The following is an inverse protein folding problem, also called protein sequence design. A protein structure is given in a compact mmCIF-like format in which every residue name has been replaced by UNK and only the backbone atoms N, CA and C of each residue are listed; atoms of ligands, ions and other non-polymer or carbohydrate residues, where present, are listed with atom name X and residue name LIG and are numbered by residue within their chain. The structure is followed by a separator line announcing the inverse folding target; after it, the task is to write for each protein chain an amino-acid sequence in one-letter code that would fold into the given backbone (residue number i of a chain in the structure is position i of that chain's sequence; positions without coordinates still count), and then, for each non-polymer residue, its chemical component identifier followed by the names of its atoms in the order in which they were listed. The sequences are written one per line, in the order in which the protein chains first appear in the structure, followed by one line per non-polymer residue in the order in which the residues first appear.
data_IF_003201334208
#
_entry.id   IF_003201334208
#
_cell.length_a   1.000
_cell.length_b   1.000
_cell.length_c   1.000
_cell.angle_alpha   90.00
_cell.angle_beta   90.00
_cell.angle_gamma   90.00
#
_symmetry.space_group_name_H-M   'P 1'
#
loop_
_entity.id
_entity.type
_entity.pdbx_description
1 polymer ?
#
# COMPACT_ATOMS: atom_id res chain seq x y z
N UNK A 1 19.41 20.47 -5.26
CA UNK A 1 18.16 20.37 -6.05
C UNK A 1 17.58 20.28 -4.87
N UNK A 2 16.19 20.74 -4.95
CA UNK A 2 15.41 20.90 -3.99
C UNK A 2 14.07 20.35 -4.08
N UNK A 3 13.46 19.65 -3.13
CA UNK A 3 12.01 19.00 -3.84
C UNK A 3 11.13 19.01 -3.11
N UNK A 4 9.86 19.20 -2.90
CA UNK A 4 8.93 19.87 -2.06
C UNK A 4 8.05 18.75 -2.32
N UNK A 5 7.26 18.06 -1.05
CA UNK A 5 6.27 16.90 -0.81
C UNK A 5 5.14 17.50 0.01
N UNK A 6 3.75 17.01 -0.84
CA UNK A 6 2.94 17.53 -0.79
C UNK A 6 1.68 16.32 -0.45
N UNK A 7 0.95 16.41 0.58
CA UNK A 7 -0.16 15.18 0.86
C UNK A 7 -1.20 16.19 1.80
N UNK A 8 -2.37 15.59 1.14
CA UNK A 8 -3.54 16.42 2.03
C UNK A 8 -4.12 15.52 3.05
N UNK A 9 -3.45 14.50 3.58
CA UNK A 9 -3.99 13.35 4.26
C UNK A 9 -2.37 13.15 5.68
N UNK A 10 -2.87 12.24 7.01
CA UNK A 10 -1.67 11.83 7.61
C UNK A 10 -0.51 10.97 6.76
N UNK A 11 0.76 11.23 6.53
CA UNK A 11 1.90 10.56 6.37
C UNK A 11 2.01 9.51 7.06
N UNK A 12 1.25 8.82 7.69
CA UNK A 12 1.09 7.44 8.39
C UNK A 12 0.18 6.75 7.94
N UNK A 13 -0.42 5.25 8.70
CA UNK A 13 -1.36 4.42 8.41
C UNK A 13 -2.12 4.34 7.55
N UNK A 14 -1.95 4.69 6.06
CA UNK A 14 -2.51 4.88 4.94
C UNK A 14 -1.14 4.38 4.14
N UNK A 15 -1.47 3.29 2.80
CA UNK A 15 -0.37 2.88 1.72
C UNK A 15 0.02 4.35 1.30
N UNK A 16 -0.57 5.79 1.12
CA UNK A 16 0.01 6.78 0.10
C UNK A 16 0.38 7.74 1.24
N UNK A 17 0.29 7.39 2.55
CA UNK A 17 0.76 8.29 4.14
C UNK A 17 2.18 7.17 3.90
N UNK A 18 2.40 6.19 3.68
CA UNK A 18 3.60 5.48 4.04
C UNK A 18 4.73 5.68 2.63
N UNK A 19 3.91 5.69 1.76
CA UNK A 19 4.48 5.76 0.53
C UNK A 19 5.69 7.48 0.61
N UNK A 20 4.47 8.36 0.63
CA UNK A 20 5.60 9.65 0.92
C UNK A 20 6.38 9.65 1.83
N UNK A 21 6.10 9.43 3.17
CA UNK A 21 7.48 9.16 4.13
C UNK A 21 8.66 8.15 3.50
N UNK A 22 8.80 7.07 3.17
CA UNK A 22 9.01 6.52 2.53
C UNK A 22 10.25 7.18 1.18
N UNK A 23 9.09 7.69 0.13
CA UNK A 23 9.73 8.41 -0.93
C UNK A 23 10.73 9.68 -0.32
N UNK A 24 10.25 10.13 0.58
CA UNK A 24 11.12 11.37 1.06
C UNK A 24 12.66 10.99 1.43
N UNK A 25 12.53 10.15 2.76
CA UNK A 25 13.63 9.26 2.89
C UNK A 25 14.25 8.77 2.04
N UNK A 26 14.31 7.67 0.96
CA UNK A 26 15.14 7.19 -0.43
C UNK A 26 15.75 8.85 -0.94
N UNK A 27 14.80 9.77 -1.28
CA UNK A 27 15.65 10.64 -1.82
C UNK A 27 16.38 11.44 -1.05
N UNK A 28 16.20 11.59 0.43
CA UNK A 28 17.31 12.40 1.09
C UNK A 28 18.65 11.37 1.09
N UNK A 29 18.26 9.97 0.78
CA UNK A 29 19.54 9.16 0.34
C UNK A 29 20.50 9.17 -0.28
N UNK A 30 19.73 9.77 -1.38
CA UNK A 30 20.34 10.28 -2.89
C UNK A 30 21.08 11.64 -2.46
N UNK A 31 21.03 12.50 -1.26
CA UNK A 31 21.34 13.58 -1.44
C UNK A 31 20.44 14.84 -1.36
N UNK A 32 19.27 14.73 -1.88
CA UNK A 32 18.26 16.04 -1.99
C UNK A 32 18.01 16.52 -1.01
N UNK A 33 17.62 17.50 -1.19
CA UNK A 33 17.09 18.73 -0.40
C UNK A 33 15.38 18.43 -0.06
N UNK A 34 15.01 17.78 1.02
CA UNK A 34 13.38 17.84 0.90
C UNK A 34 12.96 18.68 1.69
N UNK A 35 11.65 19.31 1.13
CA UNK A 35 10.73 20.00 2.64
C UNK A 35 8.90 19.05 2.44
N UNK A 36 8.52 19.22 3.16
CA UNK A 36 6.79 18.33 3.45
C UNK A 36 5.92 19.25 3.72
N UNK A 37 4.86 19.18 3.30
CA UNK A 37 3.39 19.89 3.46
C UNK A 37 2.61 18.49 3.26
N UNK A 38 1.81 18.86 4.73
CA UNK A 38 0.89 17.21 4.89
C UNK A 38 -0.32 17.58 5.67
N UNK A 39 -1.19 16.81 5.66
CA UNK A 39 -2.35 17.32 6.61
C UNK A 39 -1.87 16.53 8.09
N UNK A 40 -2.42 17.11 9.16
CA UNK A 40 -2.41 16.20 10.30
C UNK A 40 -3.56 16.67 11.41
N UNK A 41 -3.67 16.06 12.80
CA UNK A 41 -4.12 16.52 14.06
C UNK A 41 -3.42 16.36 14.75
N UNK A 42 -3.57 17.25 15.99
CA UNK A 42 -2.70 17.44 17.24
C UNK A 42 -2.71 15.98 17.70
N UNK A 43 -3.78 15.20 17.68
CA UNK A 43 -3.59 14.13 18.10
C UNK A 43 -2.88 12.72 17.53
N UNK A 44 -2.40 13.16 16.52
CA UNK A 44 -1.31 12.27 15.68
C UNK A 44 -0.51 12.70 15.72
N UNK A 45 -0.04 13.47 16.17
CA UNK A 45 1.75 14.19 16.48
C UNK A 45 2.39 12.86 16.31
N UNK A 46 2.64 12.04 17.30
CA UNK A 46 3.11 10.63 17.80
C UNK A 46 3.31 9.67 16.57
N UNK A 47 2.71 9.45 15.59
CA UNK A 47 2.75 9.15 14.74
C UNK A 47 3.31 9.69 13.03
N UNK A 48 3.65 10.09 13.54
CA UNK A 48 4.29 11.22 12.10
C UNK A 48 6.16 11.06 12.26
N UNK A 49 6.44 10.64 11.19
CA UNK A 49 8.20 9.92 10.75
C UNK A 49 8.45 10.17 9.49
N UNK A 50 8.62 11.70 9.42
CA UNK A 50 8.65 12.11 8.53
C UNK A 50 10.32 13.03 8.11
N UNK A 51 11.05 12.53 7.93
CA UNK A 51 12.36 12.66 7.67
C UNK A 51 12.02 13.80 6.75
N UNK A 52 11.95 15.16 6.70
CA UNK A 52 12.90 16.94 5.89
C UNK A 52 12.97 17.69 6.83
N UNK A 53 14.03 18.73 5.37
CA UNK A 53 14.44 19.57 6.40
C UNK A 53 13.34 20.58 6.76
N UNK A 54 12.80 20.91 6.15
CA UNK A 54 11.76 21.62 6.86
C UNK A 54 10.08 20.78 6.51
N UNK A 55 9.19 20.86 7.54
CA UNK A 55 8.34 20.38 7.64
C UNK A 55 7.30 21.34 8.14
N UNK A 56 5.89 21.60 7.30
CA UNK A 56 5.08 22.45 7.31
C UNK A 56 3.54 21.61 7.84
N UNK A 57 2.88 21.13 8.57
CA UNK A 57 1.71 20.66 8.53
C UNK A 57 0.64 21.59 8.75
N UNK A 58 -0.40 20.63 8.25
CA UNK A 58 -1.54 21.49 7.53
C UNK A 58 -2.34 20.78 8.89
N UNK A 59 -2.89 22.02 10.31
CA UNK A 59 -3.91 21.11 10.93
C UNK A 59 -5.23 21.20 11.09
N UNK A 60 -5.65 19.93 10.77
CA UNK A 60 -7.09 19.69 10.90
C UNK A 60 -8.11 19.97 12.01
N UNK A 61 -9.36 19.55 12.37
CA UNK A 61 -9.88 20.02 13.74
C UNK A 61 -9.84 20.98 14.62
N UNK A 62 -9.07 22.18 13.69
CA UNK A 62 -8.99 23.66 14.14
C UNK A 62 -10.07 24.74 13.96
N UNK A 63 -10.47 25.94 14.72
CA UNK A 63 -11.59 26.80 14.82
C UNK A 63 -11.05 27.18 12.76
N UNK A 64 -9.82 27.44 12.35
CA UNK A 64 -9.91 27.93 11.22
C UNK A 64 -10.20 26.80 9.81
N UNK A 65 -10.03 25.22 9.94
CA UNK A 65 -10.30 24.16 9.80
C UNK A 65 -11.23 23.06 10.21
N UNK A 66 -12.41 23.32 10.46
CA UNK A 66 -12.96 22.55 11.66
C UNK A 66 -14.10 21.60 11.30
N UNK A 67 -12.91 20.41 10.55
CA UNK A 67 -13.55 19.16 10.12
C UNK A 67 -12.12 18.48 10.28
N UNK A 68 -12.49 16.94 10.03
CA UNK A 68 -10.89 15.88 10.10
C UNK A 68 -10.63 15.55 8.88
N UNK A 69 -9.47 15.03 9.12
CA UNK A 69 -8.23 14.73 7.79
C UNK A 69 -9.17 14.12 6.64
N UNK A 70 -9.09 14.76 5.53
CA UNK A 70 -10.56 14.53 4.46
C UNK A 70 -9.48 13.08 3.82
N UNK A 71 -10.27 12.10 4.04
CA UNK A 71 -9.77 10.67 3.42
C UNK A 71 -9.99 10.22 2.03
N UNK A 72 -8.96 10.13 1.15
CA UNK A 72 -8.96 9.33 -0.52
C UNK A 72 -10.19 8.25 -0.59
N UNK A 73 -10.28 7.49 0.69
CA UNK A 73 -11.44 6.36 0.92
C UNK A 73 -12.28 6.91 1.95
N UNK A 74 -14.01 6.00 1.90
CA UNK A 74 -15.07 6.77 2.82
C UNK A 74 -14.72 5.62 4.15
N UNK A 75 -13.75 4.80 4.31
CA UNK A 75 -13.07 4.48 5.17
C UNK A 75 -11.93 4.41 5.63
N UNK A 76 -11.15 5.29 6.34
CA UNK A 76 -9.89 5.48 7.08
C UNK A 76 -9.23 4.67 8.18
N UNK A 77 -8.70 4.39 8.58
CA UNK A 77 -7.60 4.03 10.12
C UNK A 77 -8.12 5.23 10.69
N UNK A 78 -7.89 5.97 11.06
CA UNK A 78 -9.00 7.36 11.85
C UNK A 78 -9.81 8.14 11.63
N UNK A 79 -10.40 8.66 12.48
CA UNK A 79 -11.35 9.64 12.13
C UNK A 79 -11.05 10.77 10.59
N UNK A 80 -12.03 10.53 9.77
CA UNK A 80 -11.90 11.12 8.63
C UNK A 80 -13.12 12.00 8.09
N UNK A 81 -12.94 13.12 7.77
CA UNK A 81 -14.33 13.68 6.44
C UNK A 81 -13.83 12.97 4.88
N UNK A 82 -15.16 12.74 4.92
CA UNK A 82 -15.68 12.10 3.12
C UNK A 82 -15.47 13.05 2.49
N UNK A 83 -15.03 12.62 1.43
CA UNK A 83 -14.95 14.82 0.37
C UNK A 83 -16.47 14.30 -0.22
N UNK A 84 -16.74 13.22 -0.50
CA UNK A 84 -18.34 13.42 -0.97
C UNK A 84 -19.50 14.13 -0.23
N UNK A 85 -19.28 14.24 0.89
CA UNK A 85 -20.46 14.91 2.05
C UNK A 85 -19.47 16.25 1.88
N UNK A 86 -18.89 16.47 2.28
CA UNK A 86 -18.35 18.13 1.90
C UNK A 86 -18.80 19.17 1.59
N UNK A 87 -19.21 20.19 1.76
CA UNK A 87 -19.75 21.47 1.47
C UNK A 87 -18.24 22.04 0.47
N UNK A 88 -19.00 22.69 -0.10
CA UNK A 88 -18.36 24.08 -1.40
C UNK A 88 -17.17 24.85 -0.49
N UNK A 89 -17.74 25.10 0.78
CA UNK A 89 -17.32 25.98 1.59
C UNK A 89 -16.24 25.23 2.49
N UNK A 90 -16.54 24.24 2.65
CA UNK A 90 -15.45 23.48 3.35
C UNK A 90 -14.31 23.02 2.59
N UNK A 91 -14.37 22.51 1.28
CA UNK A 91 -13.77 22.60 0.46
C UNK A 91 -12.33 23.93 0.00
N UNK A 92 -13.23 24.68 -0.18
CA UNK A 92 -12.78 25.96 -0.47
C UNK A 92 -11.57 26.51 1.30
N UNK A 93 -12.17 26.19 2.30
CA UNK A 93 -11.16 26.31 3.53
C UNK A 93 -10.30 25.18 3.72
N UNK A 94 -10.38 24.40 2.82
CA UNK A 94 -9.59 23.36 2.85
C UNK A 94 -7.98 23.31 1.81
N UNK A 95 -8.34 24.30 0.56
CA UNK A 95 -7.91 24.72 -0.16
C UNK A 95 -6.77 25.58 0.18
N UNK A 96 -8.04 26.77 0.66
CA UNK A 96 -7.28 28.34 1.65
C UNK A 96 -5.92 27.70 2.15
N UNK A 97 -6.21 26.84 3.11
CA UNK A 97 -5.31 26.93 4.19
C UNK A 97 -3.86 25.95 3.78
N UNK A 98 -4.40 25.09 2.90
CA UNK A 98 -3.02 24.21 1.86
C UNK A 98 -2.01 25.45 0.88
N UNK A 99 -2.86 26.92 0.21
CA UNK A 99 -2.05 27.52 -0.30
C UNK A 99 -1.55 28.60 0.36
N UNK A 100 -1.78 28.44 1.63
CA UNK A 100 -1.30 29.60 2.72
C UNK A 100 0.06 29.38 3.11
N UNK A 101 0.01 27.34 3.01
CA UNK A 101 1.76 26.70 3.56
C UNK A 101 2.08 26.60 2.13
N UNK A 102 1.42 26.44 0.97
CA UNK A 102 2.66 26.25 -0.28
C UNK A 102 3.00 27.54 -1.09
N UNK A 103 2.57 28.84 -0.89
CA UNK A 103 3.18 30.02 -1.14
C UNK A 103 4.07 30.31 -0.02
N UNK A 104 3.98 30.05 1.11
CA UNK A 104 5.06 30.21 1.78
C UNK A 104 6.06 29.40 1.70
N UNK A 105 6.06 28.09 1.19
CA UNK A 105 7.39 27.32 0.71
C UNK A 105 7.94 27.39 -0.49
N UNK A 106 6.63 28.14 -1.60
CA UNK A 106 7.74 28.57 -2.25
C UNK A 106 8.42 29.88 -2.29
N UNK A 107 8.17 30.56 -1.37
CA UNK A 107 9.16 31.76 -0.83
C UNK A 107 10.32 31.32 -0.32
N UNK A 108 10.54 30.59 0.77
CA UNK A 108 11.27 30.36 1.86
C UNK A 108 12.20 28.95 1.73
N UNK A 109 11.47 27.86 1.26
CA UNK A 109 12.28 26.93 0.38
C UNK A 109 12.57 27.05 -0.78
N UNK A 110 12.07 27.63 -2.06
CA UNK A 110 12.06 27.83 -3.28
C UNK A 110 12.52 26.24 -3.92
N UNK A 111 11.28 25.33 -4.10
CA UNK A 111 12.04 24.14 -4.55
C UNK A 111 11.61 24.39 -6.14
N UNK A 112 12.89 23.05 -6.63
CA UNK A 112 13.21 22.81 -8.15
C UNK A 112 12.01 22.47 -8.38
N UNK A 113 11.45 20.93 -7.86
CA UNK A 113 10.47 19.97 -8.08
C UNK A 113 9.56 20.36 -6.77
N UNK A 114 8.22 20.04 -7.43
CA UNK A 114 6.98 20.08 -6.62
C UNK A 114 6.40 18.62 -6.55
N UNK A 115 6.01 17.25 -5.47
CA UNK A 115 5.56 16.19 -5.76
C UNK A 115 4.29 16.49 -4.90
N UNK A 116 3.73 16.10 -5.87
CA UNK A 116 2.16 15.90 -5.51
C UNK A 116 1.58 14.80 -5.11
N UNK A 117 0.94 14.10 -4.20
CA UNK A 117 0.40 13.11 -3.95
C UNK A 117 -1.19 12.83 -4.13
N UNK A 118 -1.73 11.83 -4.84
CA UNK A 118 -3.23 11.72 -4.89
C UNK A 118 -3.18 13.18 -6.18
N UNK A 119 -3.83 12.68 -7.50
CA UNK A 119 -4.26 13.54 -8.32
C UNK A 119 -5.10 13.78 -8.48
N UNK A 120 -6.05 14.47 -7.44
CA UNK A 120 -6.61 15.22 -6.62
C UNK A 120 -6.99 16.82 -6.59
N UNK A 121 -7.75 17.30 -5.80
CA UNK A 121 -7.68 19.24 -5.58
C UNK A 121 -6.67 19.56 -5.11
N UNK A 122 -5.88 19.10 -4.02
CA UNK A 122 -4.70 19.84 -4.03
C UNK A 122 -3.26 19.76 -4.80
N UNK A 123 -3.35 18.62 -5.60
CA UNK A 123 -2.63 18.55 -6.72
C UNK A 123 -3.23 19.66 -7.63
N UNK A 124 -4.61 19.46 -8.17
CA UNK A 124 -4.74 20.58 -8.76
C UNK A 124 -4.06 22.21 -8.24
N UNK A 125 -4.36 22.28 -7.16
CA UNK A 125 -3.90 23.60 -6.37
C UNK A 125 -2.52 23.78 -6.41
N UNK A 126 -1.58 22.66 -6.32
CA UNK A 126 -0.02 22.84 -6.44
C UNK A 126 0.06 22.92 -7.60
N UNK A 127 -0.60 22.36 -9.03
CA UNK A 127 0.29 22.99 -10.14
C UNK A 127 -0.38 24.66 -10.70
N UNK A 128 -1.67 25.04 -9.85
CA UNK A 128 -1.94 26.46 -9.94
C UNK A 128 -0.63 27.24 -9.02
N UNK A 129 -0.59 26.80 -8.30
CA UNK A 129 0.69 27.81 -7.33
C UNK A 129 1.58 27.59 -7.73
N UNK A 130 2.18 26.62 -8.43
CA UNK A 130 4.16 26.49 -8.47
C UNK A 130 3.94 26.37 -10.14
N UNK A 131 3.18 27.70 -11.32
CA UNK A 131 3.49 27.38 -12.61
C UNK A 131 4.42 27.73 -13.35
N UNK A 132 5.43 27.86 -12.58
CA UNK A 132 6.87 28.19 -12.89
C UNK A 132 7.99 27.04 -12.45
N UNK A 133 7.34 26.40 -12.15
CA UNK A 133 7.98 25.10 -11.45
C UNK A 133 7.74 23.34 -11.87
N UNK A 134 8.55 22.73 -12.53
CA UNK A 134 8.32 21.00 -12.21
C UNK A 134 7.51 21.15 -10.73
N UNK A 135 6.34 20.27 -11.51
CA UNK A 135 5.04 19.47 -10.97
C UNK A 135 5.03 18.22 -10.92
N UNK A 136 5.50 17.40 -10.44
CA UNK A 136 4.90 15.87 -10.57
C UNK A 136 4.11 15.23 -9.48
N UNK A 137 2.95 14.39 -10.17
CA UNK A 137 1.43 14.39 -9.56
C UNK A 137 2.10 12.89 -9.28
N UNK A 138 0.99 12.10 -8.19
CA UNK A 138 1.44 10.57 -7.94
C UNK A 138 0.17 10.07 -7.70
N UNK A 139 -0.21 8.88 -8.38
CA UNK A 139 -1.61 8.55 -8.64
C UNK A 139 -1.59 7.57 -7.57
N UNK A 140 -2.64 7.18 -6.54
CA UNK A 140 -2.71 6.12 -5.50
C UNK A 140 -3.82 5.43 -5.91
N UNK A 141 -4.39 5.25 -7.23
CA UNK A 141 -5.83 4.79 -7.52
C UNK A 141 -7.12 5.32 -6.89
N UNK A 142 -6.66 5.60 -5.51
CA UNK A 142 -8.19 6.17 -4.88
C UNK A 142 -8.69 7.45 -5.13
N UNK A 143 -7.57 8.39 -6.03
CA UNK A 143 -7.92 9.73 -6.06
C UNK A 143 -8.55 9.44 -7.90
N UNK A 144 -8.23 8.69 -8.46
CA UNK A 144 -9.26 7.92 -9.64
C UNK A 144 -10.77 7.30 -9.39
N UNK A 145 -10.50 6.84 -8.53
CA UNK A 145 -12.24 6.16 -8.01
C UNK A 145 -13.00 7.59 -6.97
N UNK A 146 -12.62 8.53 -6.62
CA UNK A 146 -13.20 9.35 -5.82
C UNK A 146 -13.77 10.43 -7.20
N UNK A 147 -12.82 10.85 -8.07
CA UNK A 147 -13.44 11.32 -9.15
C UNK A 147 -14.43 10.93 -10.08
N UNK A 148 -14.35 9.26 -10.35
CA UNK A 148 -15.52 8.60 -11.29
C UNK A 148 -16.55 8.35 -10.32
N UNK A 149 -16.78 8.28 -9.38
CA UNK A 149 -17.80 8.38 -8.06
C UNK A 149 -18.26 9.83 -8.23
N UNK A 150 -17.67 10.94 -8.02
CA UNK A 150 -18.53 11.98 -7.75
C UNK A 150 -17.91 13.55 -8.97
N UNK A 151 -18.66 13.06 -9.87
CA UNK A 151 -18.86 14.39 -11.17
C UNK A 151 -18.33 15.73 -10.56
N UNK A 152 -18.56 15.99 -9.59
CA UNK A 152 -18.72 17.01 -9.23
C UNK A 152 -16.80 17.90 -8.82
N UNK A 153 -16.28 16.72 -8.47
CA UNK A 153 -14.24 16.67 -8.43
C UNK A 153 -13.79 17.58 -9.39
N UNK A 154 -14.20 16.28 -10.61
CA UNK A 154 -13.43 16.82 -12.15
C UNK A 154 -14.01 18.01 -12.51
N UNK A 155 -15.01 18.59 -12.33
CA UNK A 155 -15.10 20.12 -12.67
C UNK A 155 -14.14 20.88 -11.86
N UNK A 156 -13.61 20.90 -10.78
CA UNK A 156 -12.82 21.35 -10.17
C UNK A 156 -11.28 21.22 -10.46
N UNK A 157 -11.40 20.13 -11.10
CA UNK A 157 -9.57 19.51 -11.26
C UNK A 157 -9.62 20.20 -12.87
N UNK A 158 -8.69 21.59 -13.31
CA UNK A 158 -8.63 22.52 -14.37
C UNK A 158 -6.75 22.13 -14.65
N UNK A 159 -6.59 22.14 -13.56
CA UNK A 159 -4.77 21.86 -13.90
C UNK A 159 -4.27 21.16 -13.78
N UNK A 160 -4.59 19.88 -13.40
CA UNK A 160 -4.12 18.38 -13.43
C UNK A 160 -3.44 17.57 -14.50
N UNK A 161 -4.10 18.17 -16.00
CA UNK A 161 -3.71 18.17 -17.23
C UNK A 161 -2.40 18.45 -17.95
N UNK A 162 -2.14 19.50 -16.84
CA UNK A 162 -0.54 20.54 -17.04
C UNK A 162 -0.08 19.61 -16.64
N UNK A 163 0.41 18.98 -15.11
CA UNK A 163 1.68 18.45 -14.64
C UNK A 163 2.80 17.87 -15.80
N UNK A 164 3.77 18.36 -15.45
CA UNK A 164 4.75 18.17 -16.04
C UNK A 164 5.17 16.70 -15.81
N UNK A 165 4.95 15.89 -14.52
CA UNK A 165 5.42 14.18 -14.80
C UNK A 165 3.42 13.42 -13.97
N UNK A 166 3.32 12.36 -14.33
CA UNK A 166 2.58 11.87 -13.94
C UNK A 166 3.20 10.42 -13.18
N UNK A 167 3.38 9.79 -11.59
CA UNK A 167 3.79 8.82 -11.77
C UNK A 167 2.41 7.80 -11.31
N UNK A 168 2.57 6.71 -11.31
CA UNK A 168 1.68 5.76 -11.50
C UNK A 168 2.16 4.45 -10.61
N UNK A 169 1.21 3.72 -9.95
CA UNK A 169 1.84 3.39 -8.68
C UNK A 169 1.37 1.23 -9.59
N UNK A 170 0.56 1.81 -10.07
CA UNK A 170 -0.17 0.09 -10.89
C UNK A 170 0.02 0.75 -12.55
N UNK A 171 -0.07 -0.09 -13.83
CA UNK A 171 -0.60 0.06 -14.60
C UNK A 171 -1.98 -0.04 -14.95
N UNK A 172 -2.77 -0.02 -14.53
CA UNK A 172 -4.26 -0.32 -14.49
C UNK A 172 -4.70 1.73 -14.70
N UNK A 173 -4.18 2.49 -13.80
CA UNK A 173 -4.35 3.79 -13.66
C UNK A 173 -3.78 4.65 -14.88
N UNK A 174 -2.86 4.04 -15.94
CA UNK A 174 -2.74 5.00 -17.27
C UNK A 174 -3.90 5.36 -17.99
N UNK A 175 -4.62 4.26 -18.50
CA UNK A 175 -5.59 4.26 -19.27
C UNK A 175 -7.04 5.70 -18.84
N UNK A 176 -7.22 5.65 -17.34
CA UNK A 176 -7.90 6.20 -16.64
C UNK A 176 -7.29 7.83 -16.44
N UNK A 177 -6.49 8.09 -16.04
CA UNK A 177 -5.60 9.54 -16.02
C UNK A 177 -5.72 9.91 -17.89
N UNK A 178 -5.21 9.32 -18.52
CA UNK A 178 -5.46 9.40 -19.57
C UNK A 178 -6.68 10.45 -20.35
N UNK A 179 -7.97 9.25 -20.19
CA UNK A 179 -9.20 9.42 -20.45
C UNK A 179 -10.21 10.43 -19.75
N UNK A 180 -9.24 10.47 -18.81
CA UNK A 180 -10.52 11.39 -17.61
C UNK A 180 -10.01 12.56 -17.35
N UNK A 181 -8.47 12.85 -16.89
CA UNK A 181 -7.90 13.74 -16.22
C UNK A 181 -7.27 14.85 -17.49
N UNK A 182 -7.23 14.01 -18.47
CA UNK A 182 -6.83 14.61 -19.75
C UNK A 182 -5.42 14.61 -19.82
N UNK A 183 -4.42 13.87 -19.18
CA UNK A 183 -2.96 14.25 -18.96
C UNK A 183 -2.24 13.48 -20.63
N UNK A 184 -1.35 14.00 -21.01
CA UNK A 184 -0.83 13.51 -22.08
C UNK A 184 -0.37 12.25 -21.58
N UNK A 185 -0.05 11.49 -22.17
CA UNK A 185 0.20 9.64 -21.91
C UNK A 185 1.86 9.48 -21.93
N UNK A 186 2.62 10.46 -22.38
CA UNK A 186 3.78 10.59 -22.82
C UNK A 186 4.52 11.37 -21.18
N UNK A 187 3.51 11.75 -20.84
CA UNK A 187 4.13 12.06 -19.25
C UNK A 187 3.44 11.07 -17.85
N UNK A 188 3.07 10.09 -18.54
CA UNK A 188 2.22 9.30 -17.44
C UNK A 188 3.72 7.89 -17.61
N UNK A 189 4.48 7.89 -15.93
CA UNK A 189 5.14 6.41 -15.99
C UNK A 189 5.02 5.89 -14.96
N UNK A 190 5.17 4.25 -15.04
CA UNK A 190 5.28 3.39 -14.17
C UNK A 190 6.50 3.44 -12.94
N UNK A 191 6.08 3.45 -11.42
CA UNK A 191 6.95 3.36 -10.63
C UNK A 191 7.16 2.49 -10.01
N UNK A 192 5.55 2.15 -9.46
CA UNK A 192 4.77 0.97 -8.69
C UNK A 192 5.31 1.44 -7.41
N UNK A 193 4.92 0.31 -6.59
CA UNK A 193 4.83 0.26 -5.22
C UNK A 193 6.03 -0.60 -4.47
N UNK A 194 6.85 0.04 -2.75
CA UNK A 194 7.77 -0.74 -2.68
C UNK A 194 7.80 -0.90 -1.37
N UNK A 195 9.26 -1.97 -0.71
CA UNK A 195 9.27 -2.27 1.03
C UNK A 195 10.12 -1.48 1.06
N UNK A 196 10.20 -1.39 2.45
CA UNK A 196 11.38 -0.39 3.47
C UNK A 196 11.73 -1.51 3.74
N UNK A 197 13.49 -1.56 3.10
CA UNK A 197 14.40 -2.42 3.12
C UNK A 197 15.16 -2.64 4.53
N UNK A 198 15.13 -1.44 5.81
CA UNK A 198 15.43 -1.62 6.38
C UNK A 198 14.64 -1.96 7.58
N UNK A 199 13.28 -2.44 7.24
CA UNK A 199 12.48 -3.31 7.73
C UNK A 199 11.92 -4.60 7.59
N UNK A 200 12.43 -4.98 6.25
CA UNK A 200 12.25 -6.15 5.70
C UNK A 200 13.40 -6.66 5.07
N UNK A 201 13.67 -7.73 5.67
CA UNK A 201 15.18 -8.51 4.59
C UNK A 201 15.15 -9.66 5.46
N UNK A 202 16.19 -10.39 4.84
CA UNK A 202 15.80 -11.89 4.85
C UNK A 202 16.48 -12.12 6.60
N UNK A 203 16.09 -13.27 7.29
CA UNK A 203 16.80 -13.76 8.27
C UNK A 203 18.12 -13.89 8.08
N UNK A 204 18.91 -13.45 9.66
CA UNK A 204 20.07 -13.44 9.48
C UNK A 204 20.77 -14.72 10.44
N UNK A 205 19.55 -15.58 10.82
CA UNK A 205 19.44 -17.06 11.30
C UNK A 205 18.46 -17.79 11.03
N UNK A 206 18.88 -19.06 11.01
CA UNK A 206 18.12 -20.17 10.72
C UNK A 206 17.22 -20.31 12.00
N UNK A 207 15.70 -20.98 11.70
CA UNK A 207 14.79 -21.73 12.10
C UNK A 207 15.51 -22.35 13.12
N UNK A 208 14.50 -22.50 14.25
CA UNK A 208 14.75 -22.71 15.53
C UNK A 208 14.49 -23.89 15.71
N UNK A 209 13.52 -24.66 15.53
CA UNK A 209 12.24 -25.67 15.11
C UNK A 209 12.22 -26.01 13.88
N UNK A 210 11.54 -27.10 13.77
CA UNK A 210 10.80 -27.98 12.52
C UNK A 210 9.32 -27.86 12.35
N UNK A 211 8.53 -26.69 13.46
CA UNK A 211 7.36 -26.27 12.85
C UNK A 211 7.00 -25.36 11.40
N UNK A 212 6.40 -26.02 10.99
CA UNK A 212 5.87 -24.97 9.14
C UNK A 212 4.77 -23.81 9.76
N UNK A 213 5.77 -22.64 9.66
CA UNK A 213 4.68 -21.26 10.04
C UNK A 213 4.02 -20.39 8.82
N UNK A 214 2.98 -20.68 8.53
CA UNK A 214 1.94 -20.28 7.33
C UNK A 214 1.62 -18.79 7.51
N UNK A 215 1.93 -17.70 7.72
CA UNK A 215 1.58 -16.63 7.74
C UNK A 215 0.80 -15.23 7.04
N UNK A 216 -0.41 -15.14 7.47
CA UNK A 216 -1.39 -13.79 7.12
C UNK A 216 -1.36 -12.47 8.10
N UNK A 217 -0.40 -11.55 7.39
CA UNK A 217 -1.06 -10.21 7.87
C UNK A 217 -1.90 -9.09 7.15
N UNK A 218 -2.90 -8.36 8.32
CA UNK A 218 -3.89 -7.45 7.68
C UNK A 218 -5.58 -7.45 8.32
N UNK A 219 -6.11 -6.73 8.20
CA UNK A 219 -7.54 -6.13 8.55
C UNK A 219 -8.45 -7.76 8.15
N UNK A 220 -8.77 -8.22 9.52
CA UNK A 220 -9.39 -9.26 9.62
C UNK A 220 -11.40 -9.21 9.21
N UNK A 221 -11.12 -8.92 7.68
CA UNK A 221 -12.73 -9.18 6.74
C UNK A 221 -12.65 -9.96 5.58
N UNK A 222 -13.99 -10.38 5.69
CA UNK A 222 -13.91 -11.33 4.80
C UNK A 222 -13.41 -10.83 3.06
N UNK A 223 -13.43 -9.95 3.06
CA UNK A 223 -12.47 -9.83 1.49
C UNK A 223 -11.79 -9.69 1.11
N UNK A 224 -10.70 -10.21 2.73
CA UNK A 224 -9.44 -10.19 2.77
C UNK A 224 -9.14 -12.06 2.71
N UNK A 225 -10.27 -12.82 2.71
CA UNK A 225 -10.14 -14.08 2.31
C UNK A 225 -9.64 -15.05 3.75
N UNK A 226 -9.46 -14.17 4.68
CA UNK A 226 -8.91 -15.04 5.70
C UNK A 226 -9.64 -16.39 6.46
N UNK A 227 -10.94 -16.35 5.86
CA UNK A 227 -11.65 -17.15 6.70
C UNK A 227 -11.34 -17.91 5.95
N UNK A 228 -10.95 -18.18 4.32
CA UNK A 228 -10.76 -19.20 3.42
C UNK A 228 -9.60 -19.86 3.88
N UNK A 229 -8.56 -19.05 4.28
CA UNK A 229 -7.46 -19.47 4.71
C UNK A 229 -7.20 -20.15 6.08
N UNK A 230 -8.13 -19.55 7.26
CA UNK A 230 -8.35 -20.99 8.50
C UNK A 230 -9.01 -21.72 7.21
N UNK A 231 -9.62 -22.25 6.57
CA UNK A 231 -10.74 -23.52 6.12
C UNK A 231 -9.69 -24.27 5.74
N UNK A 232 -8.63 -23.69 4.93
CA UNK A 232 -7.45 -24.89 4.61
C UNK A 232 -6.37 -25.45 6.01
N UNK A 233 -6.71 -25.25 7.40
CA UNK A 233 -5.72 -25.57 8.02
C UNK A 233 -6.12 -27.41 8.02
N UNK A 234 -7.67 -27.90 7.81
CA UNK A 234 -7.98 -28.85 8.21
C UNK A 234 -7.00 -29.66 6.94
N UNK A 235 -7.22 -29.42 5.54
CA UNK A 235 -6.21 -30.09 4.55
C UNK A 235 -4.99 -29.90 5.00
N UNK A 236 -4.23 -28.86 4.90
CA UNK A 236 -2.61 -29.00 5.77
C UNK A 236 -2.41 -30.01 6.59
N UNK A 237 -3.31 -29.99 7.89
CA UNK A 237 -3.04 -31.02 8.64
C UNK A 237 -2.96 -32.73 8.48
N UNK A 238 -3.94 -32.93 7.27
CA UNK A 238 -3.86 -34.53 6.92
C UNK A 238 -2.70 -34.44 6.31
N UNK A 239 -1.72 -33.89 5.97
CA UNK A 239 -0.73 -34.24 5.06
C UNK A 239 0.54 -33.17 5.87
N UNK A 240 1.11 -32.85 6.92
CA UNK A 240 1.96 -32.08 7.76
C UNK A 240 0.76 -31.76 9.05
N UNK A 241 1.39 -32.87 10.15
CA UNK A 241 0.74 -32.39 11.52
C UNK A 241 1.64 -31.41 12.56
N UNK A 242 2.76 -30.85 11.77
CA UNK A 242 3.49 -29.93 12.53
C UNK A 242 3.50 -28.16 11.55
N UNK A 243 2.19 -28.15 11.73
CA UNK A 243 1.92 -27.18 10.77
C UNK A 243 1.17 -25.67 11.52
N UNK A 244 1.27 -24.88 11.52
CA UNK A 244 0.67 -23.71 12.13
C UNK A 244 0.36 -22.57 11.05
N UNK A 245 -0.77 -21.89 11.47
CA UNK A 245 -1.63 -20.51 10.48
C UNK A 245 -1.40 -19.66 11.75
N UNK A 246 -0.56 -18.26 11.43
CA UNK A 246 -0.58 -17.45 12.34
C UNK A 246 -1.19 -16.53 11.64
N UNK A 247 -2.42 -15.69 12.35
CA UNK A 247 -3.31 -14.62 11.27
C UNK A 247 -2.88 -13.38 12.57
N UNK A 248 -2.32 -12.18 11.95
CA UNK A 248 -1.67 -11.47 12.13
C UNK A 248 -2.82 -9.97 12.23
N UNK A 249 -3.49 -9.52 12.65
CA UNK A 249 -4.34 -8.26 12.80
C UNK A 249 -5.17 -8.38 14.38
N UNK A 250 -5.80 -7.14 14.19
CA UNK A 250 -6.70 -6.48 14.87
C UNK A 250 -8.49 -7.38 15.13
N UNK A 251 -8.82 -7.97 15.91
CA UNK A 251 -9.93 -8.93 15.83
C UNK A 251 -10.49 -8.21 16.89
N UNK A 252 -12.02 -8.68 16.43
CA UNK A 252 -13.25 -9.24 17.55
C UNK A 252 -13.29 -10.33 18.03
N UNK A 253 -13.84 -10.46 18.99
CA UNK A 253 -14.30 -12.23 19.68
C UNK A 253 -14.95 -13.13 18.77
N UNK A 254 -16.03 -12.28 18.05
CA UNK A 254 -16.99 -12.76 16.62
C UNK A 254 -16.26 -13.24 15.78
N UNK A 255 -15.32 -12.66 14.91
CA UNK A 255 -13.88 -12.86 14.16
C UNK A 255 -13.19 -13.49 14.69
N UNK A 256 -12.47 -13.66 15.96
CA UNK A 256 -11.63 -15.27 16.03
C UNK A 256 -12.63 -16.20 16.19
N UNK A 257 -13.86 -16.48 16.95
CA UNK A 257 -14.59 -17.50 16.73
C UNK A 257 -14.89 -18.06 15.82
N UNK A 258 -15.48 -17.25 14.55
CA UNK A 258 -15.94 -17.51 12.97
C UNK A 258 -14.79 -18.55 12.54
N UNK A 259 -12.90 -17.81 12.88
CA UNK A 259 -11.68 -18.11 12.73
C UNK A 259 -12.10 -19.64 12.71
N UNK A 260 -11.67 -19.52 14.60
CA UNK A 260 -11.73 -20.96 14.84
C UNK A 260 -12.63 -22.09 14.53
N UNK A 261 -13.88 -21.87 14.07
CA UNK A 261 -14.84 -22.15 13.84
C UNK A 261 -14.46 -22.89 12.42
N UNK A 262 -13.70 -22.09 11.44
CA UNK A 262 -12.88 -22.58 10.31
C UNK A 262 -12.31 -23.29 9.87
N UNK A 263 -11.20 -23.07 11.30
CA UNK A 263 -10.26 -24.01 11.27
C UNK A 263 -10.70 -25.44 12.36
N UNK A 264 -12.11 -25.46 12.28
CA UNK A 264 -12.54 -27.00 12.63
C UNK A 264 -11.62 -27.19 14.41
N UNK A 265 -11.61 -25.76 15.09
CA UNK A 265 -10.80 -25.87 16.30
C UNK A 265 -9.79 -26.09 16.34
N UNK A 266 -8.70 -26.09 15.43
CA UNK A 266 -7.20 -26.90 15.74
C UNK A 266 -6.44 -25.85 16.47
N UNK A 267 -5.78 -26.52 17.06
CA UNK A 267 -4.51 -25.59 17.72
C UNK A 267 -3.24 -25.22 17.47
N UNK A 268 -3.85 -25.95 15.36
CA UNK A 268 -2.75 -24.60 14.86
C UNK A 268 -3.13 -23.41 14.31
N UNK A 269 -4.39 -23.15 14.91
CA UNK A 269 -4.58 -21.51 14.44
C UNK A 269 -4.00 -20.35 15.76
N UNK A 270 -3.11 -19.75 15.11
CA UNK A 270 -2.64 -18.38 16.21
C UNK A 270 -3.49 -17.32 15.42
N UNK A 271 -4.25 -16.51 16.52
CA UNK A 271 -4.51 -15.01 16.16
C UNK A 271 -3.98 -14.64 17.60
N UNK A 272 -3.12 -13.03 17.03
CA UNK A 272 -2.80 -12.03 17.52
C UNK A 272 -2.35 -11.04 16.79
N UNK A 273 -2.16 -9.79 17.14
CA UNK A 273 -2.09 -8.50 16.61
C UNK A 273 -0.44 -8.21 16.62
N UNK A 274 -0.07 -7.25 15.72
CA UNK A 274 1.77 -6.77 15.42
C UNK A 274 1.60 -5.17 15.84
N UNK A 275 1.75 -4.78 16.87
CA UNK A 275 1.73 -3.28 17.12
C UNK A 275 2.39 -2.12 16.20
N UNK A 276 3.25 -2.52 15.41
CA UNK A 276 3.85 -1.87 14.18
C UNK A 276 4.79 -2.84 13.21
N UNK A 277 5.22 -2.04 12.27
CA UNK A 277 5.72 -2.79 11.59
C UNK A 277 6.64 -3.94 11.64
N UNK A 278 7.81 -2.94 12.27
CA UNK A 278 9.12 -4.08 12.41
C UNK A 278 8.66 -5.37 13.35
N UNK A 279 7.53 -5.05 14.22
CA UNK A 279 7.03 -6.74 14.90
C UNK A 279 6.44 -7.56 13.94
N UNK A 280 5.85 -6.43 12.69
CA UNK A 280 5.33 -7.67 11.93
C UNK A 280 6.37 -8.31 10.68
N UNK A 281 7.42 -7.43 10.86
CA UNK A 281 8.10 -7.99 10.02
C UNK A 281 9.60 -8.96 10.77
N UNK A 282 9.47 -8.89 12.02
CA UNK A 282 10.09 -10.38 12.95
C UNK A 282 8.87 -11.31 12.96
N UNK A 283 7.79 -11.82 12.57
CA UNK A 283 7.10 -12.70 12.81
C UNK A 283 7.26 -13.42 10.53
N UNK A 284 7.11 -12.27 9.92
CA UNK A 284 7.21 -12.68 8.92
C UNK A 284 8.90 -13.27 8.66
N UNK A 285 9.73 -13.08 9.70
CA UNK A 285 11.03 -13.57 9.49
C UNK A 285 10.82 -15.19 9.88
N UNK A 286 10.24 -15.10 11.23
CA UNK A 286 9.90 -16.22 11.71
C UNK A 286 9.20 -17.30 10.59
N UNK A 287 8.07 -17.18 9.99
CA UNK A 287 7.41 -17.59 9.07
C UNK A 287 8.35 -18.38 8.05
N UNK A 288 7.66 -19.43 7.52
CA UNK A 288 7.97 -20.07 6.05
C UNK A 288 7.21 -20.02 4.89
N UNK A 289 5.82 -19.28 4.70
CA UNK A 289 5.18 -18.96 4.48
C UNK A 289 4.36 -17.72 4.21
N UNK A 290 4.10 -17.11 3.74
CA UNK A 290 3.19 -15.78 3.78
C UNK A 290 1.86 -16.10 2.33
N UNK A 291 0.70 -16.14 2.95
CA UNK A 291 -0.45 -15.81 2.41
C UNK A 291 -1.15 -14.59 2.27
N UNK A 292 -1.43 -14.67 0.97
CA UNK A 292 -2.45 -13.63 0.78
C UNK A 292 -3.43 -13.44 -0.21
N UNK A 293 -4.66 -14.23 1.04
CA UNK A 293 -5.58 -14.75 0.37
C UNK A 293 -6.97 -13.69 0.18
N UNK A 294 -6.43 -12.31 -0.31
CA UNK A 294 -7.39 -11.11 -0.61
C UNK A 294 -7.98 -11.41 -2.07
N UNK A 295 -9.45 -11.30 -1.98
CA UNK A 295 -10.36 -11.24 -3.13
C UNK A 295 -10.24 -9.82 -4.05
N UNK A 296 -9.89 -8.60 -3.24
CA UNK A 296 -9.10 -7.44 -4.20
C UNK A 296 -8.11 -6.49 -3.94
N UNK A 297 -6.91 -6.92 -4.40
CA UNK A 297 -6.11 -5.62 -3.66
C UNK A 297 -5.01 -4.67 -5.07
N UNK A 298 -5.04 -3.53 -4.85
CA UNK A 298 -4.75 -2.87 -5.85
C UNK A 298 -2.85 -3.42 -6.19
N UNK A 299 -2.09 -3.75 -5.31
CA UNK A 299 -0.53 -4.24 -5.17
C UNK A 299 -0.21 -5.37 -4.56
N UNK A 300 -0.60 -5.71 -3.42
CA UNK A 300 -0.80 -6.36 -2.27
C UNK A 300 0.97 -6.45 -1.92
N UNK A 301 0.95 -5.24 -1.92
CA UNK A 301 2.92 -5.09 -1.48
C UNK A 301 2.84 -5.85 -0.14
N UNK A 302 2.34 -6.51 1.00
CA UNK A 302 2.79 -7.10 1.88
C UNK A 302 3.18 -8.45 1.49
N UNK A 303 2.91 -8.84 0.01
CA UNK A 303 3.59 -10.13 -0.50
C UNK A 303 4.86 -9.94 -1.08
N UNK A 304 5.04 -8.76 -1.66
CA UNK A 304 6.70 -8.42 -1.63
C UNK A 304 7.20 -8.38 -0.42
N UNK A 305 7.08 -7.53 0.32
CA UNK A 305 7.55 -7.76 2.06
C UNK A 305 8.16 -9.15 2.47
N UNK A 306 7.29 -10.04 2.08
CA UNK A 306 7.08 -11.44 2.37
C UNK A 306 7.78 -12.02 2.01
N UNK A 307 8.31 -11.61 0.04
CA UNK A 307 9.45 -11.69 -0.49
C UNK A 307 10.95 -11.66 -0.45
N UNK A 308 10.84 -9.56 0.11
CA UNK A 308 11.93 -9.38 1.15
C UNK A 308 12.61 -9.58 1.91
N UNK A 309 11.85 -10.67 2.84
CA UNK A 309 12.26 -11.49 4.40
C UNK A 309 12.49 -13.17 3.30
N UNK A 310 12.67 -12.93 2.41
CA UNK A 310 12.64 -14.52 1.83
C UNK A 310 11.77 -15.58 2.12
N UNK A 311 10.57 -15.08 2.38
CA UNK A 311 9.34 -16.34 2.44
C UNK A 311 8.60 -16.74 1.12
N UNK A 312 8.43 -17.92 0.95
CA UNK A 312 7.50 -18.20 -0.10
C UNK A 312 6.48 -17.83 0.18
N UNK A 313 5.70 -17.37 -1.03
CA UNK A 313 4.56 -16.49 -1.21
C UNK A 313 2.86 -17.50 -1.73
N UNK A 314 2.27 -17.67 -0.78
CA UNK A 314 0.67 -18.04 -1.79
C UNK A 314 -0.11 -17.08 -2.19
N UNK A 315 -0.36 -16.50 -2.91
CA UNK A 315 -1.62 -15.06 -3.34
C UNK A 315 -2.62 -15.38 -3.90
N UNK A 316 -3.85 -14.73 -3.83
CA UNK A 316 -4.58 -15.06 -4.57
C UNK A 316 -4.36 -14.43 -5.99
N UNK A 317 -5.26 -14.77 -7.47
CA UNK A 317 -4.58 -13.85 -8.55
C UNK A 317 -5.27 -12.88 -8.88
N UNK A 318 -3.83 -11.90 -8.39
CA UNK A 318 -4.17 -10.25 -8.36
C UNK A 318 -3.54 -9.49 -9.16
N UNK A 319 -4.16 -9.28 -10.45
CA UNK A 319 -3.53 -8.64 -12.08
C UNK A 319 -2.69 -7.73 -11.58
N UNK A 320 -2.43 -6.99 -10.58
CA UNK A 320 -1.50 -5.90 -9.77
C UNK A 320 -0.30 -6.48 -9.73
N UNK A 321 -0.42 -7.34 -8.71
CA UNK A 321 0.67 -8.19 -7.86
C UNK A 321 1.49 -9.21 -8.93
N UNK A 322 0.58 -9.38 -9.87
CA UNK A 322 1.12 -9.86 -11.09
C UNK A 322 1.88 -9.25 -11.94
N UNK A 323 1.40 -8.23 -12.39
CA UNK A 323 2.39 -7.07 -13.07
C UNK A 323 3.69 -6.86 -12.52
N UNK A 324 3.49 -6.42 -11.48
CA UNK A 324 4.39 -5.92 -10.58
C UNK A 324 5.39 -6.62 -10.41
N UNK A 325 5.40 -7.82 -10.28
CA UNK A 325 6.75 -8.93 -9.80
C UNK A 325 7.11 -9.33 -11.55
N UNK A 326 6.02 -9.71 -12.58
CA UNK A 326 6.16 -10.08 -13.97
C UNK A 326 6.69 -11.59 -13.67
N UNK A 327 6.59 -12.04 -15.16
CA UNK A 327 7.22 -13.34 -15.16
C UNK A 327 8.06 -14.00 -14.94
N UNK A 328 9.18 -12.74 -15.07
CA UNK A 328 10.58 -13.55 -13.77
C UNK A 328 10.29 -14.14 -13.38
N UNK A 329 9.69 -13.80 -12.06
CA UNK A 329 9.98 -13.63 -10.68
C UNK A 329 8.93 -15.10 -10.50
N UNK A 330 7.76 -14.97 -10.99
CA UNK A 330 6.68 -15.84 -10.97
C UNK A 330 6.93 -17.38 -11.25
N UNK A 331 7.62 -17.10 -12.33
CA UNK A 331 8.10 -18.36 -12.94
C UNK A 331 9.34 -18.63 -12.26
N UNK A 332 10.06 -18.58 -10.99
CA UNK A 332 10.68 -18.89 -10.26
C UNK A 332 10.40 -19.63 -9.41
N UNK A 333 9.05 -19.66 -9.04
CA UNK A 333 8.20 -20.85 -8.09
C UNK A 333 8.15 -19.72 -6.92
N UNK A 334 9.15 -18.84 -6.67
CA UNK A 334 8.91 -18.00 -5.17
C UNK A 334 7.28 -17.72 -4.67
N UNK A 335 6.53 -17.72 -5.70
CA UNK A 335 5.15 -17.12 -5.10
C UNK A 335 4.12 -18.33 -6.27
N UNK A 336 2.88 -19.07 -5.91
CA UNK A 336 2.20 -19.58 -6.07
C UNK A 336 0.65 -18.83 -6.70
N UNK A 337 -0.01 -18.40 -7.65
CA UNK A 337 -1.23 -17.46 -8.13
C UNK A 337 -2.46 -18.47 -7.75
N UNK A 338 -3.54 -18.47 -6.83
CA UNK A 338 -4.52 -19.60 -6.68
C UNK A 338 -5.55 -18.19 -7.11
N UNK A 339 -6.24 -18.71 -8.17
CA UNK A 339 -7.46 -18.58 -9.08
C UNK A 339 -8.83 -18.01 -8.32
N UNK A 340 -8.87 -16.96 -8.30
CA UNK A 340 -10.10 -16.45 -7.04
C UNK A 340 -11.63 -17.30 -7.41
N UNK A 341 -12.50 -17.39 -6.21
CA UNK A 341 -13.91 -17.67 -6.79
C UNK A 341 -14.31 -16.31 -7.89
N UNK A 342 -15.85 -16.12 -8.23
CA UNK A 342 -16.10 -15.19 -8.75
C UNK A 342 -16.31 -14.44 -8.36
N UNK A 343 -16.50 -12.96 -7.99
CA UNK A 343 -16.40 -12.03 -7.32
C UNK A 343 -17.56 -10.97 -7.97
N UNK A 344 -18.33 -10.34 -7.25
CA UNK A 344 -19.33 -9.53 -7.44
C UNK A 344 -18.70 -8.34 -6.60
N UNK A 345 -19.46 -7.19 -6.65
CA UNK A 345 -19.08 -6.18 -6.00
C UNK A 345 -18.08 -5.46 -5.74
N UNK A 346 -16.83 -6.02 -6.38
CA UNK A 346 -15.60 -5.65 -6.09
C UNK A 346 -14.79 -6.48 -5.31
N UNK A 347 -14.99 -6.87 -4.21
CA UNK A 347 -14.70 -8.10 -3.26
C UNK A 347 -15.46 -8.85 -2.76
N UNK A 348 -16.30 -9.07 -3.16
CA UNK A 348 -17.44 -9.97 -2.58
C UNK A 348 -17.66 -11.49 -3.02
N UNK A 349 -16.75 -12.34 -2.78
CA UNK A 349 -17.52 -13.65 -3.58
C UNK A 349 -18.27 -14.63 -3.48
N UNK A 350 -19.19 -15.01 -4.59
CA UNK A 350 -19.78 -15.70 -3.96
C UNK A 350 -19.60 -16.78 -3.47
N UNK A 351 -20.53 -17.20 -2.33
CA UNK A 351 -20.49 -18.66 -1.34
C UNK A 351 -20.75 -19.46 -1.72
N UNK A 352 -21.26 -20.04 -3.25
CA UNK A 352 -20.80 -21.36 -3.12
C UNK A 352 -19.75 -21.75 -4.29
N UNK A 353 -18.71 -20.78 -4.51
CA UNK A 353 -17.42 -20.74 -4.74
C UNK A 353 -16.20 -20.78 -4.15
N UNK A 354 -16.63 -20.60 -2.85
CA UNK A 354 -15.65 -20.74 -1.49
C UNK A 354 -15.13 -22.19 -1.49
N UNK A 355 -16.28 -22.99 -1.19
CA UNK A 355 -15.09 -24.44 -1.15
C UNK A 355 -14.39 -24.99 -1.85
N UNK A 356 -14.62 -25.08 -3.60
CA UNK A 356 -13.34 -24.71 -4.84
C UNK A 356 -12.01 -23.78 -4.27
N UNK A 357 -12.63 -23.05 -3.77
CA UNK A 357 -11.26 -21.57 -3.67
C UNK A 357 -10.44 -22.31 -2.25
N UNK A 358 -11.34 -22.45 -1.17
CA UNK A 358 -10.28 -23.01 -0.42
C UNK A 358 -9.27 -24.36 -0.44
N UNK A 359 -9.86 -25.08 -1.57
CA UNK A 359 -9.16 -26.38 -2.09
C UNK A 359 -7.92 -25.50 -2.80
N UNK A 360 -8.38 -25.62 -3.85
CA UNK A 360 -7.01 -24.41 -4.55
C UNK A 360 -6.11 -23.77 -3.71
N UNK A 361 -6.50 -23.28 -2.45
CA UNK A 361 -5.61 -22.33 -1.58
C UNK A 361 -4.77 -23.45 -0.67
N UNK A 362 -5.79 -24.71 -0.18
CA UNK A 362 -4.51 -25.81 0.35
C UNK A 362 -3.87 -26.73 -0.84
N UNK A 363 -3.74 -26.88 -2.02
CA UNK A 363 -3.02 -27.00 -2.30
C UNK A 363 -1.89 -26.33 -2.77
N UNK A 364 -1.82 -25.44 -3.20
CA UNK A 364 -0.57 -24.22 -3.57
C UNK A 364 -0.28 -23.64 -1.97
N UNK A 365 -0.68 -24.26 -1.06
CA UNK A 365 -0.15 -24.06 -0.12
C UNK A 365 1.00 -25.09 0.02
N UNK A 366 0.39 -26.58 0.34
CA UNK A 366 0.97 -27.61 0.08
C UNK A 366 2.66 -27.99 -0.83
N UNK A 367 1.76 -26.98 -1.93
CA UNK A 367 3.01 -26.59 -2.89
C UNK A 367 4.08 -26.16 -2.54
N UNK A 368 3.94 -24.93 -2.13
CA UNK A 368 4.98 -24.23 -1.19
C UNK A 368 5.64 -25.04 -0.09
N UNK A 369 4.80 -25.60 1.10
CA UNK A 369 5.58 -26.47 1.25
C UNK A 369 6.67 -27.33 1.22
N UNK A 370 6.67 -28.20 -0.33
CA UNK A 370 7.07 -28.87 -0.66
C UNK A 370 8.44 -28.40 -1.08
N UNK A 371 8.19 -27.00 -0.95
CA UNK A 371 9.84 -26.29 -1.48
C UNK A 371 10.76 -25.24 -0.32
N UNK A 372 9.70 -25.12 0.83
CA UNK A 372 10.78 -24.90 1.88
C UNK A 372 12.51 -24.97 1.87
N UNK A 373 12.73 -26.16 1.48
CA UNK A 373 14.30 -26.48 1.97
C UNK A 373 14.71 -26.46 0.54
N UNK A 374 14.15 -26.09 -1.08
CA UNK A 374 14.77 -26.16 -2.04
C UNK A 374 15.60 -24.69 -2.35
N UNK A 375 15.89 -24.24 -1.17
CA UNK A 375 17.13 -23.07 -1.28
C UNK A 375 16.82 -21.78 -2.68
N UNK A 376 15.52 -21.91 -2.83
CA UNK A 376 15.21 -20.88 -4.11
C UNK A 376 15.43 -19.95 -4.28
N UNK A 377 15.58 -18.52 -3.20
CA UNK A 377 16.13 -17.42 -3.23
C UNK A 377 17.51 -17.76 -3.60
N UNK A 378 18.24 -17.26 -4.65
CA UNK A 378 19.28 -17.35 -5.17
C UNK A 378 19.76 -15.48 -4.74
N UNK A 379 20.68 -15.78 -5.19
CA UNK A 379 21.45 -14.06 -5.42
C UNK A 379 20.57 -13.43 -6.38
N UNK A 380 20.26 -13.79 -7.66
CA UNK A 380 19.79 -13.60 -8.73
C UNK A 380 18.41 -12.99 -8.79
N UNK A 381 18.08 -13.81 -7.64
CA UNK A 381 15.93 -13.85 -7.18
C UNK A 381 15.94 -12.76 -6.24
N UNK A 382 17.12 -12.54 -5.41
CA UNK A 382 17.24 -11.51 -4.27
C UNK A 382 17.54 -9.83 -4.88
N UNK A 383 18.52 -10.17 -5.56
CA UNK A 383 18.63 -8.96 -6.88
C UNK A 383 17.08 -8.35 -6.84
N UNK A 384 16.41 -9.37 -7.73
CA UNK A 384 15.48 -8.61 -8.66
C UNK A 384 14.03 -8.39 -7.59
N UNK A 385 13.95 -9.14 -6.47
CA UNK A 385 13.28 -8.46 -5.82
C UNK A 385 13.50 -7.20 -4.94
N UNK A 386 14.63 -6.82 -4.95
CA UNK A 386 15.64 -5.69 -4.13
C UNK A 386 15.24 -4.47 -5.30
N UNK A 387 14.79 -4.62 -6.18
CA UNK A 387 14.06 -3.60 -7.31
C UNK A 387 12.92 -3.19 -6.85
N UNK A 388 12.54 -3.61 -5.62
CA UNK A 388 11.51 -3.26 -5.33
C UNK A 388 11.27 -2.77 -4.11
N UNK A 389 12.64 -2.33 -3.55
CA UNK A 389 13.15 -1.50 -2.05
C UNK A 389 13.24 -0.07 -2.52
N UNK A 390 12.74 0.76 -1.65
CA UNK A 390 12.37 2.28 -1.63
C UNK A 390 13.64 2.91 -2.26
N UNK A 391 15.17 2.43 -1.82
CA UNK A 391 16.23 2.96 -2.36
C UNK A 391 15.83 2.86 -3.72
N UNK A 392 15.84 2.03 -4.47
CA UNK A 392 15.84 1.79 -6.26
C UNK A 392 14.33 2.51 -6.30
N UNK A 393 13.23 2.79 -6.00
CA UNK A 393 12.37 3.06 -6.34
C UNK A 393 12.75 4.49 -5.90
N UNK A 394 13.10 4.83 -5.33
CA UNK A 394 13.46 6.51 -4.94
C UNK A 394 14.52 6.94 -6.36
N UNK A 395 15.27 6.22 -6.81
CA UNK A 395 16.52 6.27 -7.50
C UNK A 395 15.54 6.83 -9.19
N UNK A 396 14.87 5.09 -9.30
CA UNK A 396 14.23 5.25 -10.54
C UNK A 396 13.08 6.51 -11.12
N UNK A 397 12.39 7.45 -9.74
CA UNK A 397 11.53 8.08 -9.39
C UNK A 397 12.53 9.02 -9.59
N UNK A 398 13.42 9.59 -9.38
CA UNK A 398 14.43 10.71 -9.55
C UNK A 398 15.16 10.84 -10.52
N UNK A 399 15.43 9.70 -11.67
CA UNK A 399 15.78 9.71 -12.92
C UNK A 399 14.29 10.44 -13.84
N UNK A 400 13.27 10.11 -13.53
CA UNK A 400 12.12 10.41 -14.31
C UNK A 400 12.09 11.81 -13.73
N UNK A 401 12.13 12.43 -12.80
CA UNK A 401 11.52 13.78 -12.22
C UNK A 401 12.71 14.79 -12.71
N UNK A 402 14.39 14.35 -12.82
CA UNK A 402 15.77 15.25 -12.68
C UNK A 402 15.51 15.87 -14.40
#
# INVERSE_FOLDING_TARGET
MKILHVLTQLPAKTGSGVYFSNLIESLNNLGIENAAIFGTEEKHHALIDVHAKIIEPVFYDTPEMPFHICGMSDEMPYDSTIYSEMSEEEIDILLKNFREKLEKMKTEFDPDIVISHHLFLLTDLVREVFKDRKVVGICHGTDIRQVLKHEKFLKRLTHIKDLDVVLTVTPAEHKEIEEILKVDKNKIHLVGGGYNENVFYPPTEGKKDEKIRIMYAGKITESKGIYALAATLPYIEKVHKNVEIHIVGKSTKEEREKLMMEANYSEGLMIYNAENQKLMADHLRESDIFVLPSYFEALGLIAVEALACHKLVVASDISGLKKLLGDELINTGIIEFTKLPRIYDVDKPYTEDIHAYVERLAENILKQIGRINDGIFTEEISEKIENFAWKNIGKRIYEIIK
#
